data_IF_929230549885
#
_entry.id   IF_929230549885
#
_cell.length_a   1.000
_cell.length_b   1.000
_cell.length_c   1.000
_cell.angle_alpha   90.00
_cell.angle_beta   90.00
_cell.angle_gamma   90.00
#
_symmetry.space_group_name_H-M   'P 1'
#
loop_
_entity.id
_entity.type
_entity.pdbx_description
1 polymer ?
#
# COMPACT_ATOMS: atom_id res chain seq x y z
N UNK A 1 22.28 5.16 -3.81
CA UNK A 1 21.62 4.30 -2.61
C UNK A 1 21.65 5.11 -1.71
N UNK A 2 20.26 5.13 -1.48
CA UNK A 2 20.06 6.22 -0.01
C UNK A 2 19.68 5.29 1.14
N UNK A 3 20.88 5.04 2.37
CA UNK A 3 21.02 4.50 3.06
C UNK A 3 20.07 4.69 4.57
N UNK A 4 19.03 4.47 4.88
CA UNK A 4 18.39 4.77 5.88
C UNK A 4 18.95 4.78 7.06
N UNK A 5 19.69 5.17 8.10
CA UNK A 5 20.21 4.84 9.49
C UNK A 5 19.17 5.09 10.01
N UNK A 6 19.20 3.34 10.68
CA UNK A 6 18.00 3.80 12.16
C UNK A 6 18.84 4.92 13.31
N UNK A 7 18.14 5.91 13.11
CA UNK A 7 18.55 6.57 14.53
C UNK A 7 17.59 6.19 15.18
N UNK A 8 17.62 5.61 16.80
CA UNK A 8 16.46 4.92 17.96
C UNK A 8 15.61 5.37 17.88
N UNK A 9 15.25 6.23 17.36
CA UNK A 9 13.80 7.62 17.67
C UNK A 9 12.71 8.08 16.90
N UNK A 10 12.99 7.96 15.71
CA UNK A 10 12.14 8.20 14.92
C UNK A 10 11.29 6.82 14.01
N UNK A 11 10.87 6.22 15.04
CA UNK A 11 9.77 4.58 14.20
C UNK A 11 8.97 5.06 13.15
N UNK A 12 8.27 6.30 12.90
CA UNK A 12 7.56 6.59 12.29
C UNK A 12 7.70 7.68 10.62
N UNK A 13 9.41 7.64 10.86
CA UNK A 13 9.71 8.74 9.22
C UNK A 13 9.86 7.64 8.24
N UNK A 14 9.15 7.59 7.15
CA UNK A 14 9.56 6.89 6.13
C UNK A 14 11.05 7.91 5.44
N UNK A 15 11.75 6.50 5.15
CA UNK A 15 12.98 7.06 4.42
C UNK A 15 13.11 8.74 3.17
N UNK A 16 11.88 8.32 2.80
CA UNK A 16 11.70 9.58 2.05
C UNK A 16 11.51 10.90 2.75
N UNK A 17 11.06 11.19 4.47
CA UNK A 17 11.31 12.77 4.45
C UNK A 17 12.83 12.35 5.01
N UNK A 18 13.44 11.70 4.56
CA UNK A 18 15.13 12.58 4.70
C UNK A 18 15.47 13.29 3.66
N UNK A 19 15.08 13.76 2.77
CA UNK A 19 15.35 14.89 1.98
C UNK A 19 14.73 15.86 2.36
N UNK A 20 15.31 16.35 2.37
CA UNK A 20 14.88 18.32 3.29
C UNK A 20 13.41 19.14 2.24
N UNK A 21 13.79 18.75 0.71
CA UNK A 21 12.72 19.15 -0.20
C UNK A 21 11.33 18.48 -0.02
N UNK A 22 11.22 17.18 0.63
CA UNK A 22 9.98 16.07 0.56
C UNK A 22 9.71 15.79 1.79
N UNK A 23 8.24 15.59 2.44
CA UNK A 23 7.88 15.64 3.53
C UNK A 23 6.61 14.69 3.56
N UNK A 24 6.66 13.27 3.99
CA UNK A 24 6.18 12.54 4.33
C UNK A 24 5.01 12.57 5.37
N UNK A 25 5.72 12.45 6.52
CA UNK A 25 5.13 12.64 7.72
C UNK A 25 4.35 11.39 8.29
N UNK A 26 3.64 10.98 8.92
CA UNK A 26 3.00 10.05 9.68
C UNK A 26 1.73 9.72 8.37
N UNK A 27 1.00 8.50 8.99
CA UNK A 27 -0.15 7.91 8.38
C UNK A 27 -1.31 9.22 8.44
N UNK A 28 -2.43 9.71 7.56
CA UNK A 28 -3.12 10.01 8.09
C UNK A 28 -4.04 9.81 8.42
N UNK A 29 -4.46 8.53 8.22
CA UNK A 29 -5.07 7.69 9.24
C UNK A 29 -6.77 7.49 8.47
N UNK A 30 -7.40 8.57 7.97
CA UNK A 30 -8.45 9.20 7.51
C UNK A 30 -9.04 8.76 6.02
N UNK A 31 -7.42 8.95 5.53
CA UNK A 31 -7.50 8.46 4.06
C UNK A 31 -8.42 7.67 3.58
N UNK A 32 -8.10 6.55 4.15
CA UNK A 32 -8.79 5.41 3.59
C UNK A 32 -10.81 5.00 3.44
N UNK A 33 -10.45 5.74 5.02
CA UNK A 33 -11.88 5.82 5.08
C UNK A 33 -13.08 6.89 4.25
N UNK A 34 -12.46 7.76 3.81
CA UNK A 34 -12.89 8.53 2.78
C UNK A 34 -12.67 8.02 1.41
N UNK A 35 -12.14 7.24 0.89
CA UNK A 35 -11.73 6.67 -0.45
C UNK A 35 -13.08 5.30 -0.28
N UNK A 36 -12.83 4.61 0.66
CA UNK A 36 -14.10 3.60 0.87
C UNK A 36 -15.77 4.27 1.08
N UNK A 37 -15.78 4.94 1.42
CA UNK A 37 -17.15 5.60 1.42
C UNK A 37 -17.67 6.34 -0.14
N UNK A 38 -16.25 6.90 -0.94
CA UNK A 38 -16.77 7.20 -1.99
C UNK A 38 -16.47 5.79 -3.10
N UNK A 39 -16.44 4.96 -2.72
CA UNK A 39 -16.42 3.45 -3.65
C UNK A 39 -17.51 2.78 -2.78
N UNK A 40 -18.36 2.88 -1.87
CA UNK A 40 -18.91 1.27 -1.27
C UNK A 40 -20.21 2.47 -1.28
N UNK A 41 -20.40 3.75 -2.48
CA UNK A 41 -21.58 4.18 -2.23
C UNK A 41 -22.47 3.38 -3.00
N UNK A 42 -23.69 3.19 -2.54
CA UNK A 42 -24.93 2.80 -3.59
C UNK A 42 -25.19 2.92 -4.97
N UNK A 43 -25.52 2.79 -5.66
CA UNK A 43 -25.98 2.87 -6.88
C UNK A 43 -27.11 3.77 -6.85
N UNK A 44 -28.36 3.39 -6.12
CA UNK A 44 -29.83 4.52 -6.20
C UNK A 44 -29.34 5.62 -5.11
N UNK A 45 -28.05 5.82 -4.30
CA UNK A 45 -27.85 6.96 -3.95
C UNK A 45 -27.07 8.37 -4.76
N UNK A 46 -26.19 6.99 -5.83
CA UNK A 46 -25.46 7.92 -6.69
C UNK A 46 -26.33 8.69 -7.72
N UNK A 47 -27.45 7.80 -8.13
CA UNK A 47 -28.11 8.56 -9.17
C UNK A 47 -29.18 9.35 -8.51
N UNK A 48 -29.80 9.48 -6.97
CA UNK A 48 -30.56 10.32 -6.71
C UNK A 48 -29.10 11.99 -6.69
N UNK A 49 -28.67 11.40 -6.43
CA UNK A 49 -27.09 12.46 -6.24
C UNK A 49 -27.05 13.24 -7.55
N UNK A 50 -26.92 12.76 -8.38
CA UNK A 50 -26.95 13.51 -9.96
C UNK A 50 -28.73 13.68 -10.34
N UNK A 51 -29.78 13.61 -9.82
CA UNK A 51 -30.71 14.28 -9.96
C UNK A 51 -30.73 15.31 -8.96
N UNK A 52 -30.33 15.41 -8.31
CA UNK A 52 -29.99 16.34 -7.33
C UNK A 52 -28.81 17.56 -7.48
N UNK A 53 -28.46 17.34 -9.10
CA UNK A 53 -26.97 18.03 -9.57
C UNK A 53 -25.68 17.82 -8.72
N UNK A 54 -25.98 16.78 -8.14
CA UNK A 54 -24.22 16.83 -7.45
C UNK A 54 -24.02 15.01 -8.20
N UNK A 55 -23.31 15.69 -8.95
CA UNK A 55 -22.33 15.09 -10.16
C UNK A 55 -21.35 14.66 -9.65
N UNK A 56 -20.67 13.08 -10.21
CA UNK A 56 -19.58 12.69 -9.41
C UNK A 56 -18.89 13.32 -9.50
N UNK A 57 -18.25 14.32 -10.37
CA UNK A 57 -17.10 15.25 -11.18
C UNK A 57 -16.69 15.86 -9.59
N UNK A 58 -17.93 16.48 -8.94
CA UNK A 58 -17.82 17.30 -7.76
C UNK A 58 -17.58 16.80 -6.66
N UNK A 59 -18.23 15.27 -6.50
CA UNK A 59 -17.58 14.74 -5.33
C UNK A 59 -15.97 14.25 -5.74
N UNK A 60 -15.68 13.92 -6.52
CA UNK A 60 -14.13 13.55 -7.07
C UNK A 60 -12.95 14.33 -6.49
N UNK A 61 -13.54 15.89 -7.25
CA UNK A 61 -12.79 17.04 -6.62
C UNK A 61 -13.01 17.45 -5.01
N UNK A 62 -13.43 17.07 -4.71
CA UNK A 62 -14.09 17.26 -3.05
C UNK A 62 -13.19 16.06 -2.41
N UNK A 63 -13.14 14.99 -2.83
CA UNK A 63 -12.00 13.88 -2.36
C UNK A 63 -10.49 14.46 -2.30
N UNK A 64 -10.05 14.88 -4.07
CA UNK A 64 -8.95 15.54 -3.73
C UNK A 64 -8.71 16.63 -2.93
N UNK A 65 -9.32 17.87 -2.86
CA UNK A 65 -9.37 19.00 -2.26
C UNK A 65 -8.96 18.71 -0.43
N UNK A 66 -10.18 17.55 -0.10
CA UNK A 66 -9.79 16.77 1.25
C UNK A 66 -8.55 16.03 1.27
N UNK A 67 -7.74 15.08 0.53
CA UNK A 67 -7.34 14.36 0.64
C UNK A 67 -5.56 15.57 1.01
N UNK A 68 -5.48 16.74 -0.17
CA UNK A 68 -4.64 16.99 -0.48
C UNK A 68 -4.54 18.15 0.70
N UNK A 69 -5.70 18.78 1.38
CA UNK A 69 -5.15 19.48 2.63
C UNK A 69 -5.34 19.00 3.50
N UNK A 70 -5.33 17.71 4.07
CA UNK A 70 -4.98 16.72 4.83
C UNK A 70 -3.47 16.44 5.18
N UNK A 71 -2.85 15.96 3.67
CA UNK A 71 -1.47 16.39 3.40
C UNK A 71 -0.40 17.49 3.99
N UNK A 72 -0.84 18.30 3.41
CA UNK A 72 -0.72 20.21 3.50
C UNK A 72 -0.55 20.74 4.83
N UNK A 73 -1.86 20.15 5.85
CA UNK A 73 -2.21 20.49 7.17
C UNK A 73 -1.60 19.70 8.13
N UNK A 74 -1.05 18.53 8.01
CA UNK A 74 -0.71 17.43 9.04
C UNK A 74 1.15 17.67 9.26
N UNK A 75 1.75 18.84 8.72
CA UNK A 75 3.18 19.22 9.34
C UNK A 75 3.62 20.73 8.43
N UNK A 76 4.89 20.87 8.65
CA UNK A 76 5.13 21.88 7.92
C UNK A 76 5.48 22.41 6.35
N UNK A 77 5.29 22.96 5.69
CA UNK A 77 5.49 23.34 4.52
C UNK A 77 7.05 23.00 3.69
N UNK A 78 6.37 22.08 2.53
CA UNK A 78 7.68 21.67 2.12
C UNK A 78 7.49 21.44 0.58
N UNK A 79 8.63 21.68 -0.49
CA UNK A 79 8.70 21.64 -2.09
C UNK A 79 7.55 20.75 -2.23
N UNK A 80 7.82 19.39 -1.53
CA UNK A 80 7.52 18.29 -2.20
C UNK A 80 6.41 17.52 -0.95
N UNK A 81 5.40 17.34 -1.16
CA UNK A 81 4.27 16.59 -0.31
C UNK A 81 4.16 14.95 -0.60
N UNK A 82 4.40 14.40 0.54
CA UNK A 82 4.00 12.92 -0.35
C UNK A 82 2.63 12.56 1.13
N UNK A 83 1.71 11.50 0.79
CA UNK A 83 1.05 10.58 1.45
C UNK A 83 1.33 9.01 1.51
N UNK A 84 1.49 8.51 2.70
CA UNK A 84 1.90 6.90 3.02
C UNK A 84 0.88 6.90 3.76
N UNK A 85 0.26 5.99 3.47
CA UNK A 85 -1.07 5.04 3.92
C UNK A 85 -1.03 3.67 3.16
N UNK A 86 -0.39 2.40 3.73
CA UNK A 86 -0.42 1.15 2.93
C UNK A 86 -1.54 0.81 2.18
N UNK A 87 -2.87 0.99 2.41
CA UNK A 87 -4.03 0.39 2.24
C UNK A 87 -4.45 1.32 1.19
N UNK A 88 -4.19 2.55 0.91
CA UNK A 88 -4.72 3.18 0.01
C UNK A 88 -4.27 2.73 -1.09
N UNK A 89 -3.29 2.17 -1.67
CA UNK A 89 -3.01 1.88 -3.00
C UNK A 89 -3.99 0.83 -3.62
N UNK A 90 -4.88 -0.05 -2.48
CA UNK A 90 -5.88 -0.60 -3.77
C UNK A 90 -6.59 0.26 -4.45
N UNK A 91 -6.76 1.80 -4.76
CA UNK A 91 -7.41 2.98 -5.10
C UNK A 91 -6.39 3.61 -6.11
N UNK A 92 -5.44 2.77 -6.23
CA UNK A 92 -4.41 3.22 -7.34
C UNK A 92 -4.70 4.53 -8.57
N UNK A 93 -5.71 3.83 -9.03
CA UNK A 93 -5.81 4.14 -10.09
C UNK A 93 -6.90 5.14 -10.04
N UNK A 94 -7.56 5.13 -8.91
CA UNK A 94 -8.89 6.70 -8.69
C UNK A 94 -7.54 7.91 -8.25
N UNK A 95 -6.68 7.38 -7.80
CA UNK A 95 -5.80 7.99 -7.04
C UNK A 95 -5.12 9.00 -8.12
N UNK A 96 -4.43 8.18 -9.39
CA UNK A 96 -3.80 8.49 -10.60
C UNK A 96 -5.26 9.60 -10.99
N UNK A 97 -6.44 9.10 -11.32
CA UNK A 97 -6.85 10.10 -11.91
C UNK A 97 -7.17 11.41 -11.10
N UNK A 98 -7.66 11.20 -9.90
CA UNK A 98 -7.35 12.92 -9.01
C UNK A 98 -6.16 13.65 -9.25
N UNK A 99 -5.05 12.91 -9.12
CA UNK A 99 -3.54 13.42 -9.32
C UNK A 99 -2.88 13.41 -10.30
N UNK A 100 -2.81 13.82 -11.42
CA UNK A 100 -2.28 12.92 -12.38
C UNK A 100 -1.17 13.47 -12.53
N UNK A 101 -0.61 14.34 -11.75
CA UNK A 101 1.01 14.92 -11.06
C UNK A 101 1.69 14.24 -10.45
N UNK A 102 0.77 13.41 -9.88
CA UNK A 102 1.21 12.55 -8.45
C UNK A 102 2.35 11.68 -8.86
N UNK A 103 3.43 10.76 -8.33
CA UNK A 103 4.41 9.47 -8.12
C UNK A 103 3.66 8.77 -7.35
N UNK A 104 4.14 7.56 -7.72
CA UNK A 104 2.85 6.41 -6.87
C UNK A 104 4.58 5.26 -6.76
N UNK A 105 4.71 5.36 -5.73
CA UNK A 105 6.00 4.14 -5.01
C UNK A 105 5.21 2.90 -4.37
N UNK A 106 4.92 1.91 -4.78
CA UNK A 106 4.60 0.68 -4.70
C UNK A 106 5.50 0.33 -3.96
N UNK A 107 6.09 -0.29 -2.59
CA UNK A 107 6.57 -0.75 -1.67
C UNK A 107 6.47 -2.85 -1.89
N UNK A 108 7.36 -3.57 -2.83
CA UNK A 108 7.26 -5.13 -2.79
C UNK A 108 7.90 -5.25 -1.50
N UNK A 109 8.15 -6.13 -1.20
CA UNK A 109 8.70 -7.25 0.02
C UNK A 109 8.37 -8.94 0.07
N UNK A 110 9.27 -9.57 0.15
CA UNK A 110 9.18 -10.40 0.44
C UNK A 110 7.78 -10.83 1.74
N UNK A 111 6.83 -11.69 0.88
CA UNK A 111 5.11 -12.08 2.15
C UNK A 111 5.54 -12.58 2.87
N UNK A 112 6.75 -13.32 2.97
CA UNK A 112 7.15 -14.18 4.45
C UNK A 112 7.88 -13.14 5.40
N UNK A 113 9.08 -12.04 4.70
CA UNK A 113 9.46 -10.77 5.76
C UNK A 113 8.05 -9.78 6.26
N UNK A 114 6.95 -9.91 5.01
CA UNK A 114 6.08 -8.86 5.98
C UNK A 114 5.18 -9.57 7.01
N UNK A 115 4.59 -10.62 6.59
CA UNK A 115 4.09 -11.33 7.63
C UNK A 115 4.60 -11.83 8.74
N UNK A 116 6.03 -11.72 8.71
CA UNK A 116 6.66 -12.12 9.92
C UNK A 116 6.80 -10.82 10.64
N UNK A 117 7.13 -9.76 10.08
CA UNK A 117 7.06 -8.31 10.44
C UNK A 117 5.57 -7.90 11.44
N UNK A 118 4.97 -8.45 10.93
CA UNK A 118 3.51 -8.36 11.63
C UNK A 118 3.01 -9.36 12.83
N UNK A 119 4.03 -10.65 12.79
CA UNK A 119 3.37 -11.55 13.64
C UNK A 119 4.03 -11.09 15.12
N UNK A 120 5.15 -10.44 15.36
CA UNK A 120 6.00 -10.05 16.46
C UNK A 120 5.67 -8.87 17.14
N UNK A 121 4.40 -7.98 16.33
CA UNK A 121 3.62 -6.89 16.78
C UNK A 121 1.52 -7.19 17.81
N UNK A 122 2.00 -8.00 17.20
CA UNK A 122 0.24 -8.84 17.66
C UNK A 122 0.53 -9.00 19.56
N UNK A 123 0.00 -8.06 19.97
CA UNK A 123 0.12 -7.73 21.34
C UNK A 123 -0.61 -9.04 22.52
N UNK A 124 -1.16 -10.18 21.62
CA UNK A 124 -1.98 -10.83 22.21
C UNK A 124 -2.37 -12.45 21.39
N UNK A 125 -1.42 -13.64 22.21
CA UNK A 125 -1.24 -14.57 22.04
C UNK A 125 0.06 -15.50 22.42
N UNK A 126 0.44 -16.16 23.58
CA UNK A 126 1.46 -16.98 23.21
C UNK A 126 0.81 -18.59 22.14
N UNK A 127 0.14 -18.37 21.33
CA UNK A 127 -0.85 -19.35 20.21
C UNK A 127 0.23 -19.70 19.51
N UNK A 128 1.05 -20.65 19.67
CA UNK A 128 1.78 -20.99 18.56
C UNK A 128 2.61 -20.28 17.92
N UNK A 129 3.84 -20.56 17.69
CA UNK A 129 4.65 -19.78 16.94
C UNK A 129 4.67 -21.06 15.88
N UNK A 130 3.68 -20.93 14.98
CA UNK A 130 3.90 -21.80 13.82
C UNK A 130 5.23 -21.24 12.75
N UNK A 131 5.95 -21.55 12.02
CA UNK A 131 7.32 -21.04 11.89
C UNK A 131 6.64 -20.53 10.26
N UNK A 132 5.56 -20.99 9.65
CA UNK A 132 4.44 -20.35 8.37
C UNK A 132 3.16 -20.16 9.18
N UNK A 133 2.87 -18.42 9.45
CA UNK A 133 1.73 -18.26 9.69
C UNK A 133 0.80 -18.32 8.09
N UNK A 134 0.18 -19.40 7.29
CA UNK A 134 0.06 -19.68 6.31
C UNK A 134 -1.31 -19.05 6.15
N UNK A 135 -2.06 -18.75 6.72
CA UNK A 135 -3.39 -17.84 6.83
C UNK A 135 -3.10 -16.43 6.26
N UNK A 136 -1.97 -15.91 6.87
CA UNK A 136 -1.47 -14.48 6.95
C UNK A 136 -0.77 -14.16 5.67
N UNK A 137 0.10 -15.38 5.20
CA UNK A 137 0.55 -15.37 3.76
C UNK A 137 -0.62 -15.60 3.09
N UNK A 138 -1.56 -16.29 3.07
CA UNK A 138 -2.86 -16.70 1.87
C UNK A 138 -3.58 -15.14 1.96
N UNK A 139 -3.61 -14.29 2.76
CA UNK A 139 -4.62 -13.14 2.48
C UNK A 139 -2.99 -12.35 2.44
N UNK A 140 -1.94 -12.33 2.40
CA UNK A 140 -1.04 -11.18 1.66
C UNK A 140 -1.38 -11.42 0.44
N UNK A 141 -1.12 -12.66 -0.22
CA UNK A 141 -1.45 -13.29 -1.44
C UNK A 141 -2.64 -13.38 -2.06
N UNK A 142 -3.91 -12.82 -1.38
CA UNK A 142 -4.71 -12.84 -1.95
C UNK A 142 -5.32 -12.96 -3.37
N UNK A 143 -5.88 -13.54 -3.52
CA UNK A 143 -6.74 -14.60 -4.77
C UNK A 143 -7.13 -13.72 -6.07
N UNK A 144 -8.02 -12.86 -5.06
CA UNK A 144 -9.25 -12.42 -5.92
C UNK A 144 -8.79 -11.02 -6.72
N UNK A 145 -7.79 -10.74 -5.88
CA UNK A 145 -7.05 -9.32 -6.64
C UNK A 145 -5.79 -9.53 -7.75
N UNK A 146 -5.32 -10.58 -7.08
CA UNK A 146 -4.24 -11.06 -8.24
C UNK A 146 -4.83 -11.70 -9.54
N UNK A 147 -6.00 -11.96 -9.21
CA UNK A 147 -7.19 -12.62 -10.23
C UNK A 147 -7.41 -11.62 -11.55
N UNK A 148 -7.50 -10.60 -10.72
CA UNK A 148 -8.29 -9.31 -11.61
C UNK A 148 -7.17 -7.81 -11.80
N UNK A 149 -6.36 -8.51 -11.40
CA UNK A 149 -5.17 -7.70 -11.77
C UNK A 149 -4.21 -8.35 -13.27
N UNK A 150 -4.19 -7.41 -14.20
CA UNK A 150 -3.35 -8.45 -14.81
C UNK A 150 -1.45 -8.00 -14.89
N UNK A 151 -1.17 -6.75 -13.95
CA UNK A 151 0.43 -6.87 -13.87
C UNK A 151 0.42 -7.59 -13.00
N UNK A 152 -0.47 -7.91 -11.69
CA UNK A 152 0.26 -9.07 -11.19
C UNK A 152 0.01 -10.26 -11.10
N UNK A 153 -0.73 -10.65 -12.38
CA UNK A 153 -0.45 -12.15 -13.01
C UNK A 153 0.99 -11.89 -13.49
N UNK A 154 1.81 -11.19 -14.47
CA UNK A 154 3.16 -11.07 -14.65
C UNK A 154 4.22 -10.50 -13.96
N UNK A 155 3.63 -9.92 -12.58
CA UNK A 155 4.72 -9.02 -12.13
C UNK A 155 6.02 -10.23 -11.66
N UNK A 156 6.04 -11.55 -11.38
CA UNK A 156 6.58 -12.57 -10.94
C UNK A 156 7.86 -12.78 -12.02
N UNK A 157 7.63 -12.47 -13.18
CA UNK A 157 8.34 -12.62 -14.66
C UNK A 157 8.68 -11.43 -14.90
N UNK A 158 8.40 -10.14 -14.50
CA UNK A 158 9.03 -8.90 -14.72
C UNK A 158 9.40 -8.41 -14.59
N UNK A 159 9.41 -8.45 -13.16
CA UNK A 159 10.27 -7.80 -11.76
C UNK A 159 11.18 -8.90 -11.21
N UNK A 160 12.39 -8.39 -11.40
CA UNK A 160 13.90 -9.41 -11.32
C UNK A 160 14.04 -9.56 -9.72
N UNK A 161 13.58 -8.81 -8.89
CA UNK A 161 13.74 -9.11 -7.37
C UNK A 161 12.80 -10.00 -7.21
N UNK A 162 11.54 -10.60 -7.50
CA UNK A 162 10.43 -11.25 -7.40
C UNK A 162 11.02 -12.69 -7.68
N UNK A 163 12.16 -12.76 -9.31
CA UNK A 163 12.53 -13.88 -9.73
C UNK A 163 13.35 -14.43 -8.61
N UNK A 164 14.69 -13.10 -8.12
CA UNK A 164 15.53 -13.73 -7.44
C UNK A 164 15.06 -13.92 -5.68
N UNK A 165 13.89 -13.90 -5.00
CA UNK A 165 13.45 -14.38 -4.64
C UNK A 165 12.77 -15.76 -4.47
N UNK A 166 12.47 -15.71 -5.87
CA UNK A 166 12.15 -17.50 -6.48
C UNK A 166 10.49 -17.11 -6.72
N UNK A 167 9.87 -16.40 -6.77
CA UNK A 167 8.77 -16.68 -6.86
C UNK A 167 8.30 -17.00 -8.57
N UNK A 168 9.45 -16.66 -9.28
CA UNK A 168 8.63 -16.98 -10.55
C UNK A 168 8.28 -18.06 -10.85
N UNK A 169 8.93 -19.65 -10.25
CA UNK A 169 8.54 -21.07 -10.30
C UNK A 169 7.78 -21.40 -9.21
N UNK A 170 6.62 -20.51 -8.65
CA UNK A 170 5.62 -20.53 -7.43
C UNK A 170 4.61 -20.45 -8.60
N UNK A 171 3.80 -21.10 -8.15
CA UNK A 171 1.95 -20.83 -8.68
C UNK A 171 1.32 -19.47 -8.54
N UNK A 172 0.89 -18.96 -8.77
CA UNK A 172 -0.42 -17.66 -8.53
C UNK A 172 -1.27 -17.92 -7.64
N UNK A 173 -1.44 -17.49 -6.47
CA UNK A 173 -0.17 -17.32 -5.44
C UNK A 173 0.87 -18.11 -5.14
N UNK A 174 1.93 -17.94 -4.41
CA UNK A 174 3.09 -18.26 -4.14
C UNK A 174 2.91 -19.30 -3.44
N UNK A 175 3.44 -20.85 -3.86
CA UNK A 175 3.29 -21.78 -3.06
C UNK A 175 4.64 -21.72 -1.72
N UNK A 176 4.34 -20.72 -1.17
CA UNK A 176 5.19 -20.33 0.51
C UNK A 176 6.32 -21.85 0.50
N UNK A 177 5.84 -22.75 1.08
CA UNK A 177 6.64 -23.96 0.98
C UNK A 177 7.28 -24.79 0.31
N UNK A 178 7.06 -23.66 -1.16
CA UNK A 178 8.42 -24.28 -2.41
C UNK A 178 9.33 -23.11 -2.12
N UNK A 179 9.00 -22.26 -1.80
CA UNK A 179 10.38 -21.12 -1.41
C UNK A 179 11.40 -21.32 -0.91
N UNK A 180 12.76 -21.18 -1.13
CA UNK A 180 14.10 -21.31 -0.33
C UNK A 180 13.58 -20.55 1.14
N UNK A 181 14.10 -21.39 1.46
CA UNK A 181 14.30 -20.90 3.45
C UNK A 181 15.21 -19.82 3.55
N UNK A 182 16.73 -19.51 2.90
CA UNK A 182 17.71 -19.25 2.59
C UNK A 182 17.50 -18.35 1.70
N UNK A 183 17.13 -16.85 1.73
CA UNK A 183 17.43 -16.13 0.56
C UNK A 183 18.58 -15.84 0.39
N UNK A 184 18.77 -15.49 -1.24
CA UNK A 184 20.07 -15.44 -2.03
C UNK A 184 20.81 -13.52 -1.23
N UNK A 185 21.72 -14.03 -1.26
CA UNK A 185 22.62 -12.73 -1.22
C UNK A 185 22.12 -11.75 -2.99
N UNK A 186 21.26 -10.70 -1.91
CA UNK A 186 21.23 -9.98 -3.59
C UNK A 186 22.88 -9.37 -3.45
N UNK A 187 23.22 -9.60 -4.23
CA UNK A 187 24.72 -8.82 -5.41
C UNK A 187 24.07 -6.90 -5.72
#
# INVERSE_FOLDING_TARGET
>A
MYRCRHRTYARHVGCASTDPQIRCGAEPMITLELLQARHSMPEHKRKRGIQAGVFPEAFDQAVAAFILKTVEKMGPPADYLCHKQPLTFVYLNYLAQLFPRAKFIHMLRDGRAAVASSIEFEPSTNQFRRAIHSESLGKWANTDYLKQNPFMRVAHEEIPLLRVLGYSNTSIPPNYRKLPVTLPELA
#
